data_IF_265707438786
#
_entry.id   IF_265707438786
#
_cell.length_a   1.000
_cell.length_b   1.000
_cell.length_c   1.000
_cell.angle_alpha   90.00
_cell.angle_beta   90.00
_cell.angle_gamma   90.00
#
_symmetry.space_group_name_H-M   'P 1'
#
loop_
_entity.id
_entity.type
_entity.pdbx_description
1 polymer ?
#
# COMPACT_ATOMS: atom_id res chain seq x y z
N UNK A 1 15.41 36.69 34.01
CA UNK A 1 14.80 36.01 33.22
C UNK A 1 13.51 37.01 32.92
N UNK A 2 13.16 38.16 33.39
CA UNK A 2 11.42 38.65 33.10
C UNK A 2 12.01 40.42 32.12
N UNK A 3 13.48 40.20 32.04
CA UNK A 3 13.86 41.17 31.39
C UNK A 3 14.56 41.17 29.59
N UNK A 4 14.24 40.02 29.27
CA UNK A 4 14.87 39.79 28.42
C UNK A 4 13.91 39.52 26.97
N UNK A 5 12.40 39.79 27.18
CA UNK A 5 11.30 39.28 26.56
C UNK A 5 10.93 40.79 25.80
N UNK A 6 11.69 41.77 26.15
CA UNK A 6 11.41 43.24 25.97
C UNK A 6 12.03 44.47 24.42
N UNK A 7 12.97 43.36 24.05
CA UNK A 7 13.92 43.50 22.86
C UNK A 7 13.63 43.41 21.62
N UNK A 8 12.52 42.59 21.31
CA UNK A 8 12.51 41.78 19.89
C UNK A 8 11.04 42.21 19.43
N UNK A 9 10.57 43.34 19.91
CA UNK A 9 9.20 43.93 19.14
C UNK A 9 9.45 45.51 18.57
N UNK A 10 10.47 45.73 17.94
CA UNK A 10 10.63 46.76 16.58
C UNK A 10 11.53 46.71 15.97
N UNK A 11 10.62 47.02 13.94
CA UNK A 11 11.05 46.77 13.33
C UNK A 11 10.88 45.47 12.15
N UNK A 12 9.71 45.50 11.19
CA UNK A 12 10.34 45.98 10.08
C UNK A 12 8.66 46.25 10.12
N UNK A 13 8.06 47.36 9.49
CA UNK A 13 6.75 48.42 9.37
C UNK A 13 6.91 50.03 8.63
N UNK A 14 7.59 49.85 7.41
CA UNK A 14 6.93 50.87 6.69
C UNK A 14 7.71 50.42 5.23
N UNK A 15 6.71 50.78 3.96
CA UNK A 15 5.51 51.33 3.70
C UNK A 15 5.42 51.73 2.19
N UNK A 16 4.36 50.87 1.59
CA UNK A 16 3.74 51.89 -0.03
C UNK A 16 2.38 51.56 -0.09
N UNK A 17 1.79 52.41 -0.28
CA UNK A 17 -0.62 52.91 -0.49
C UNK A 17 -0.41 52.10 -1.44
N UNK A 18 -1.64 52.60 -1.04
CA UNK A 18 -2.91 52.12 -1.61
C UNK A 18 -3.25 52.70 -3.45
N UNK A 19 -3.68 52.32 -4.37
CA UNK A 19 -5.33 53.26 -4.27
C UNK A 19 -6.34 51.66 -4.71
N UNK A 20 -7.29 51.76 -4.42
CA UNK A 20 -8.78 52.26 -3.77
C UNK A 20 -9.35 52.16 -5.29
N UNK A 21 -10.02 51.06 -5.48
CA UNK A 21 -11.50 51.29 -6.62
C UNK A 21 -12.18 50.02 -6.09
N UNK A 22 -13.59 51.17 -5.34
CA UNK A 22 -15.21 50.28 -5.38
C UNK A 22 -15.10 48.74 -5.66
N UNK A 23 -16.06 48.36 -5.27
CA UNK A 23 -17.52 47.95 -4.79
C UNK A 23 -18.56 47.52 -5.66
N UNK A 24 -19.39 46.48 -5.38
CA UNK A 24 -21.00 46.11 -5.83
C UNK A 24 -20.17 44.21 -6.75
N UNK A 25 -20.74 43.54 -5.86
CA UNK A 25 -22.42 42.68 -6.07
C UNK A 25 -22.46 41.75 -5.07
N UNK A 26 -23.23 41.74 -3.72
CA UNK A 26 -23.79 40.79 -3.40
C UNK A 26 -25.16 40.40 -4.03
N UNK A 27 -24.42 38.59 -3.94
CA UNK A 27 -25.84 37.96 -4.67
C UNK A 27 -26.51 37.26 -3.21
N UNK A 28 -27.56 37.43 -3.23
CA UNK A 28 -28.37 36.84 -2.58
C UNK A 28 -28.58 35.45 -2.54
N UNK A 29 -28.38 34.33 -1.72
CA UNK A 29 -28.46 33.05 -2.27
C UNK A 29 -30.03 32.75 -1.42
N UNK A 30 -30.58 32.14 -1.77
CA UNK A 30 -32.33 32.28 -1.41
C UNK A 30 -32.19 31.02 -0.31
N UNK A 31 -33.62 31.45 0.62
CA UNK A 31 -33.36 30.18 1.84
C UNK A 31 -33.95 28.70 1.25
N UNK A 32 -33.28 27.78 1.57
CA UNK A 32 -34.26 26.46 0.82
C UNK A 32 -34.94 26.73 1.96
N UNK A 33 -35.69 26.50 1.92
CA UNK A 33 -37.25 25.68 2.53
C UNK A 33 -36.91 24.13 3.26
N UNK A 34 -37.89 24.33 4.60
CA UNK A 34 -37.86 23.33 5.59
C UNK A 34 -38.68 22.39 4.94
N UNK A 35 -38.13 20.87 4.96
CA UNK A 35 -38.88 19.76 4.64
C UNK A 35 -38.98 19.16 6.08
N UNK A 36 -40.45 19.17 6.58
CA UNK A 36 -40.50 18.76 7.11
C UNK A 36 -41.41 17.29 6.40
N UNK A 37 -40.88 15.67 7.32
CA UNK A 37 -41.27 14.58 7.27
C UNK A 37 -41.61 13.64 8.77
N UNK A 38 -43.02 14.15 9.34
CA UNK A 38 -43.54 13.12 9.74
C UNK A 38 -43.89 12.44 9.45
N UNK A 39 -44.26 11.24 10.13
CA UNK A 39 -44.36 9.86 9.96
C UNK A 39 -44.04 8.55 9.60
N UNK A 40 -43.67 7.46 10.08
CA UNK A 40 -45.10 6.73 10.72
C UNK A 40 -44.40 5.07 11.37
N UNK A 41 -44.23 5.24 12.75
CA UNK A 41 -44.35 3.96 13.52
C UNK A 41 -45.10 2.88 13.25
N UNK A 42 -44.75 1.80 12.77
CA UNK A 42 -45.14 0.45 13.00
C UNK A 42 -44.90 -0.64 13.22
N UNK A 43 -45.12 -0.44 14.53
CA UNK A 43 -45.10 -2.00 15.39
C UNK A 43 -46.29 -3.20 14.65
N UNK A 44 -45.43 -4.26 14.37
CA UNK A 44 -45.46 -5.89 13.55
C UNK A 44 -44.48 -6.30 13.99
N UNK A 45 -44.38 -7.13 15.28
CA UNK A 45 -43.54 -8.40 15.41
C UNK A 45 -44.71 -9.81 15.20
N UNK A 46 -45.03 -10.16 13.98
CA UNK A 46 -45.66 -11.36 13.98
C UNK A 46 -44.78 -12.70 14.88
N UNK A 47 -44.86 -13.31 15.65
CA UNK A 47 -44.01 -14.23 16.38
C UNK A 47 -44.68 -15.54 15.38
N UNK A 48 -44.28 -16.01 14.18
CA UNK A 48 -44.98 -17.28 13.40
C UNK A 48 -43.89 -18.75 14.36
N UNK A 49 -44.49 -19.39 15.06
CA UNK A 49 -43.86 -20.87 16.04
C UNK A 49 -43.90 -21.65 14.87
N UNK A 50 -42.38 -21.60 14.72
CA UNK A 50 -41.96 -23.05 13.58
C UNK A 50 -41.71 -24.51 14.67
N UNK A 51 -42.70 -25.45 14.19
CA UNK A 51 -43.22 -27.07 14.91
C UNK A 51 -41.64 -27.29 14.51
N UNK A 52 -40.74 -27.96 15.44
CA UNK A 52 -39.83 -28.90 14.89
C UNK A 52 -40.23 -30.35 15.25
N UNK A 53 -40.42 -30.75 14.08
CA UNK A 53 -40.35 -31.98 13.20
C UNK A 53 -38.85 -32.76 12.90
N UNK A 54 -38.55 -33.02 13.77
CA UNK A 54 -37.59 -34.22 12.91
C UNK A 54 -37.73 -35.08 12.27
N UNK A 55 -38.10 -35.08 10.72
CA UNK A 55 -38.05 -36.57 9.75
C UNK A 55 -36.80 -37.15 9.19
N UNK A 56 -36.80 -38.05 10.44
CA UNK A 56 -35.45 -39.08 9.68
C UNK A 56 -35.45 -38.88 8.13
N UNK A 57 -34.33 -38.87 7.88
CA UNK A 57 -33.98 -38.94 6.09
C UNK A 57 -33.07 -39.93 6.03
N UNK A 58 -34.48 -41.37 5.78
CA UNK A 58 -33.82 -42.69 4.96
C UNK A 58 -32.75 -41.88 3.92
N UNK A 59 -31.54 -42.51 4.31
CA UNK A 59 -30.31 -42.24 3.23
C UNK A 59 -30.67 -43.49 2.24
N UNK A 60 -30.85 -42.77 0.67
CA UNK A 60 -31.05 -44.28 -0.32
C UNK A 60 -29.63 -44.49 -0.79
N UNK A 61 -29.39 -45.68 -0.89
CA UNK A 61 -28.18 -45.99 -1.65
C UNK A 61 -27.89 -45.04 -3.16
N UNK A 62 -26.35 -44.43 -2.91
CA UNK A 62 -25.62 -43.77 -3.87
C UNK A 62 -25.45 -45.04 -5.04
N UNK A 63 -26.30 -45.06 -5.93
CA UNK A 63 -25.54 -45.63 -7.25
C UNK A 63 -24.60 -44.95 -8.06
N UNK A 64 -23.38 -45.46 -7.58
CA UNK A 64 -22.10 -45.10 -8.79
C UNK A 64 -22.10 -45.61 -9.67
N UNK A 65 -22.85 -44.93 -10.69
CA UNK A 65 -22.36 -45.51 -12.24
C UNK A 65 -20.79 -45.06 -12.73
N UNK A 66 -20.24 -45.43 -13.51
CA UNK A 66 -18.80 -45.07 -14.08
C UNK A 66 -19.43 -44.19 -15.23
N UNK A 67 -19.11 -42.98 -14.79
CA UNK A 67 -19.65 -41.54 -15.73
C UNK A 67 -17.95 -41.88 -16.87
N UNK A 68 -18.84 -42.32 -18.14
CA UNK A 68 -17.83 -42.43 -19.19
C UNK A 68 -17.00 -41.24 -19.89
N UNK A 69 -16.00 -41.06 -20.17
CA UNK A 69 -15.03 -40.10 -20.29
C UNK A 69 -15.72 -39.35 -21.96
N UNK A 70 -16.54 -38.34 -21.22
CA UNK A 70 -16.63 -37.30 -22.35
C UNK A 70 -15.35 -36.59 -22.68
N UNK A 71 -14.86 -37.04 -24.06
CA UNK A 71 -13.98 -36.21 -25.08
C UNK A 71 -14.64 -35.20 -25.18
N UNK A 72 -14.36 -33.77 -24.58
CA UNK A 72 -15.17 -32.70 -24.93
C UNK A 72 -14.08 -32.13 -25.45
N UNK A 73 -13.96 -32.63 -27.13
CA UNK A 73 -12.82 -31.23 -27.51
C UNK A 73 -13.48 -29.73 -27.96
N UNK A 74 -13.04 -29.40 -26.58
CA UNK A 74 -13.57 -28.06 -26.73
C UNK A 74 -13.18 -26.86 -27.89
N UNK A 75 -13.58 -26.21 -29.13
CA UNK A 75 -12.94 -25.94 -30.11
C UNK A 75 -12.10 -24.47 -29.75
N UNK A 76 -11.08 -24.46 -29.57
CA UNK A 76 -9.77 -23.53 -29.64
C UNK A 76 -10.48 -22.59 -30.82
N UNK A 77 -10.99 -21.18 -30.01
CA UNK A 77 -11.90 -20.56 -30.84
C UNK A 77 -10.53 -19.76 -31.16
N UNK A 78 -10.42 -19.26 -32.96
CA UNK A 78 -8.86 -18.54 -32.98
C UNK A 78 -8.83 -16.90 -33.18
N UNK A 79 -8.48 -16.66 -32.07
CA UNK A 79 -7.65 -15.09 -31.78
C UNK A 79 -8.70 -13.84 -32.56
N UNK A 80 -9.55 -13.91 -31.52
CA UNK A 80 -9.94 -11.84 -31.78
C UNK A 80 -8.54 -11.34 -31.59
N UNK A 81 -8.50 -10.62 -32.40
CA UNK A 81 -7.51 -9.83 -32.73
C UNK A 81 -7.67 -8.28 -31.62
N UNK A 82 -6.43 -8.82 -30.50
CA UNK A 82 -6.50 -7.71 -29.00
C UNK A 82 -6.77 -6.19 -29.69
N UNK A 83 -7.30 -5.45 -29.46
CA UNK A 83 -7.39 -4.19 -29.50
C UNK A 83 -5.98 -3.60 -29.41
N UNK A 84 -4.88 -2.91 -30.63
CA UNK A 84 -3.85 -2.60 -30.22
C UNK A 84 -4.03 -1.09 -29.33
N UNK A 85 -3.63 -1.47 -27.55
CA UNK A 85 -3.93 -0.22 -26.60
C UNK A 85 -3.32 0.86 -27.49
N UNK A 86 -3.80 1.61 -27.60
CA UNK A 86 -3.02 3.09 -27.45
C UNK A 86 -2.06 3.47 -26.27
N UNK A 87 -0.80 3.39 -26.29
CA UNK A 87 0.03 3.56 -25.05
C UNK A 87 0.29 5.37 -24.86
N UNK A 88 -0.89 5.80 -23.97
CA UNK A 88 -0.73 6.86 -23.10
C UNK A 88 0.77 7.15 -22.60
N UNK A 89 1.29 8.63 -22.71
CA UNK A 89 2.43 8.80 -22.30
C UNK A 89 2.22 8.84 -20.38
N UNK A 90 2.84 8.51 -19.85
CA UNK A 90 2.85 8.24 -18.58
C UNK A 90 2.73 9.79 -18.13
N UNK A 91 1.82 9.77 -16.90
CA UNK A 91 1.58 10.67 -16.38
C UNK A 91 3.10 11.40 -14.90
N UNK A 92 3.63 12.60 -14.74
CA UNK A 92 4.70 12.69 -14.16
C UNK A 92 3.73 13.25 -12.67
N UNK A 93 5.03 13.12 -11.56
CA UNK A 93 4.85 13.11 -9.80
C UNK A 93 3.49 14.29 -9.73
N UNK A 94 3.86 15.11 -10.13
CA UNK A 94 3.23 16.30 -10.09
C UNK A 94 2.00 16.49 -10.61
N UNK A 95 1.86 15.97 -11.77
CA UNK A 95 0.42 16.38 -12.73
C UNK A 95 -0.88 14.69 -11.72
N UNK A 96 0.30 13.45 -11.06
CA UNK A 96 -0.43 12.86 -10.22
C UNK A 96 -1.10 13.16 -9.10
N UNK A 97 -0.15 14.21 -8.18
CA UNK A 97 -0.75 14.46 -7.10
C UNK A 97 -1.43 15.55 -7.13
N UNK A 98 -1.45 16.52 -8.52
CA UNK A 98 -2.70 17.42 -8.56
C UNK A 98 -3.99 16.40 -8.70
N UNK A 99 -4.47 15.29 -9.30
CA UNK A 99 -4.71 14.51 -9.55
C UNK A 99 -5.87 14.10 -8.10
N UNK A 100 -4.84 13.68 -7.46
CA UNK A 100 -4.98 13.40 -5.95
C UNK A 100 -5.74 14.39 -5.48
N UNK A 101 -5.14 15.56 -5.02
CA UNK A 101 -5.88 16.70 -4.23
C UNK A 101 -7.24 17.09 -4.88
N UNK A 102 -7.28 17.12 -6.68
CA UNK A 102 -8.98 17.62 -7.16
C UNK A 102 -9.56 16.76 -6.42
N UNK A 103 -9.24 15.16 -6.38
CA UNK A 103 -9.53 14.36 -5.82
C UNK A 103 -10.38 14.66 -4.28
N UNK A 104 -9.89 15.07 -3.75
CA UNK A 104 -10.19 15.55 -1.96
C UNK A 104 -9.31 14.95 -1.02
N UNK A 105 -7.92 14.83 -1.55
CA UNK A 105 -6.85 13.61 -0.89
C UNK A 105 -6.16 14.82 -0.07
N UNK A 106 -6.40 14.97 1.00
CA UNK A 106 -5.43 16.08 1.53
C UNK A 106 -3.71 15.78 1.52
N UNK A 107 -3.15 14.84 1.65
CA UNK A 107 -1.80 14.57 1.57
C UNK A 107 -1.67 13.31 0.24
N UNK A 108 -1.35 13.42 -1.10
CA UNK A 108 -0.55 13.06 -1.61
C UNK A 108 0.50 12.35 -1.65
N UNK A 109 1.12 11.98 -0.75
CA UNK A 109 2.50 11.61 -0.61
C UNK A 109 2.23 10.52 0.57
N UNK A 110 1.31 10.45 1.06
CA UNK A 110 0.84 9.05 2.33
C UNK A 110 -0.01 8.03 1.46
N UNK A 111 -0.47 8.66 0.02
CA UNK A 111 -1.00 7.53 -0.86
C UNK A 111 -0.56 6.33 -1.30
N UNK A 112 -0.44 5.26 -1.20
CA UNK A 112 -0.11 3.99 -1.74
C UNK A 112 0.45 4.11 -3.28
N UNK A 113 2.07 4.25 -2.60
CA UNK A 113 3.00 4.29 -4.60
C UNK A 113 2.68 3.38 -5.41
N UNK A 114 2.01 1.87 -5.19
CA UNK A 114 1.20 0.88 -6.34
C UNK A 114 0.02 2.05 -6.95
N UNK A 115 -0.96 2.58 -6.07
CA UNK A 115 -1.85 2.99 -6.86
C UNK A 115 -1.24 4.43 -7.35
N UNK A 116 -0.58 5.25 -7.23
CA UNK A 116 0.01 6.53 -7.53
C UNK A 116 0.58 6.12 -9.38
N UNK A 117 1.78 4.47 -9.29
CA UNK A 117 2.10 4.12 -10.17
C UNK A 117 0.91 3.97 -11.24
N UNK A 118 0.09 3.19 -10.87
CA UNK A 118 -1.19 2.51 -11.89
C UNK A 118 -2.11 4.23 -12.24
N UNK A 119 -2.32 5.37 -11.51
CA UNK A 119 -3.03 6.50 -12.22
C UNK A 119 -1.70 7.14 -13.34
N UNK A 120 -0.59 7.20 -12.97
CA UNK A 120 0.60 7.34 -13.26
C UNK A 120 0.63 6.92 -14.95
N UNK A 121 0.66 5.57 -14.74
CA UNK A 121 0.32 4.36 -16.29
C UNK A 121 -0.65 4.52 -17.06
N UNK A 122 -1.85 5.50 -16.30
CA UNK A 122 -3.30 5.26 -16.80
C UNK A 122 -4.29 4.16 -16.77
N UNK A 123 -3.12 2.90 -15.62
CA UNK A 123 -4.11 1.87 -15.53
C UNK A 123 -4.96 2.81 -15.01
N UNK A 124 -4.98 3.80 -14.27
CA UNK A 124 -6.45 3.96 -13.01
C UNK A 124 -6.67 5.19 -13.34
N UNK A 125 -8.04 5.47 -14.06
CA UNK A 125 -8.43 6.91 -14.07
C UNK A 125 -9.06 7.60 -13.37
N UNK A 126 -8.41 8.79 -13.08
CA UNK A 126 -8.45 10.05 -12.25
C UNK A 126 -9.44 11.38 -12.99
N UNK A 127 -9.70 11.12 -14.02
CA UNK A 127 -10.08 12.26 -15.07
C UNK A 127 -11.90 11.80 -15.13
N UNK A 128 -12.20 11.27 -14.38
CA UNK A 128 -13.40 10.84 -14.27
C UNK A 128 -14.22 11.23 -13.21
N UNK A 129 -15.72 11.78 -13.03
CA UNK A 129 -16.23 12.41 -12.01
C UNK A 129 -16.11 10.90 -10.75
N UNK A 130 -15.81 11.37 -9.63
CA UNK A 130 -15.70 10.62 -8.42
C UNK A 130 -14.71 9.72 -8.61
N UNK A 131 -13.87 10.05 -8.81
CA UNK A 131 -13.15 8.44 -9.18
C UNK A 131 -12.08 7.94 -7.82
N UNK A 132 -12.74 8.04 -6.98
CA UNK A 132 -12.72 7.07 -5.61
C UNK A 132 -13.65 6.25 -5.47
N UNK A 133 -14.71 6.39 -5.99
CA UNK A 133 -15.92 5.65 -6.59
C UNK A 133 -15.33 4.25 -7.64
N UNK A 134 -14.20 4.42 -8.17
CA UNK A 134 -13.91 3.69 -9.98
C UNK A 134 -14.04 2.20 -8.77
N UNK A 135 -14.31 1.57 -9.60
CA UNK A 135 -13.69 -0.36 -9.04
C UNK A 135 -12.75 -0.41 -9.64
N UNK A 136 -11.78 -0.90 -9.20
CA UNK A 136 -10.14 -1.22 -9.17
C UNK A 136 -10.20 -2.75 -9.72
N UNK A 137 -10.59 -3.80 -8.69
CA UNK A 137 -10.71 -5.32 -8.79
C UNK A 137 -12.62 -5.55 -7.94
N UNK A 138 -12.84 -6.95 -9.11
CA UNK A 138 -13.27 -7.22 -8.52
C UNK A 138 -13.30 -9.04 -8.97
N UNK A 139 -12.93 -9.59 -7.24
CA UNK A 139 -12.68 -10.81 -7.20
C UNK A 139 -13.39 -11.41 -6.13
N UNK A 140 -12.91 -12.68 -5.49
CA UNK A 140 -13.38 -13.75 -4.65
C UNK A 140 -12.34 -13.86 -3.46
N UNK A 141 -12.87 -13.57 -2.33
CA UNK A 141 -12.38 -14.04 -1.10
C UNK A 141 -10.87 -15.06 -1.44
N UNK A 142 -9.63 -15.09 -1.18
CA UNK A 142 -8.71 -16.19 -1.43
C UNK A 142 -8.87 -17.40 0.09
N UNK A 143 -10.16 -17.49 0.75
CA UNK A 143 -9.97 -18.15 2.01
C UNK A 143 -11.88 -18.49 1.88
N UNK A 144 -12.63 -18.30 1.99
CA UNK A 144 -14.48 -18.19 1.97
C UNK A 144 -14.68 -18.14 0.78
N UNK A 145 -13.62 -17.76 -0.59
CA UNK A 145 -14.88 -17.45 -1.71
C UNK A 145 -16.03 -16.95 -1.86
N UNK A 146 -15.98 -15.10 -0.75
CA UNK A 146 -17.00 -14.42 -0.96
C UNK A 146 -16.88 -13.80 -2.21
N UNK A 147 -17.34 -12.73 -2.70
CA UNK A 147 -17.06 -11.78 -3.87
C UNK A 147 -16.71 -10.50 -2.77
N UNK A 148 -15.53 -9.92 -3.66
CA UNK A 148 -14.85 -8.87 -3.06
C UNK A 148 -14.91 -7.65 -3.90
N UNK A 149 -15.73 -6.63 -3.89
CA UNK A 149 -15.32 -5.47 -4.66
C UNK A 149 -14.78 -4.71 -4.24
N UNK A 150 -13.20 -4.21 -5.01
CA UNK A 150 -12.25 -3.28 -4.73
C UNK A 150 -12.30 -1.90 -5.42
N UNK A 151 -12.65 -0.45 -4.44
CA UNK A 151 -12.51 0.67 -5.12
C UNK A 151 -10.84 1.40 -4.40
N UNK A 152 -11.02 2.61 -5.47
CA UNK A 152 -10.13 3.28 -5.47
C UNK A 152 -9.82 3.78 -3.72
N UNK A 153 -10.56 3.68 -3.21
CA UNK A 153 -10.79 4.55 -1.64
C UNK A 153 -10.70 3.60 -0.54
N UNK A 154 -10.48 2.41 -1.10
CA UNK A 154 -10.29 0.91 -0.47
C UNK A 154 -9.02 0.82 0.07
N UNK A 155 -8.21 1.47 -0.77
CA UNK A 155 -6.64 1.04 -1.04
C UNK A 155 -5.67 2.72 -0.85
N UNK A 156 -6.16 3.44 -0.94
CA UNK A 156 -5.58 4.97 -0.37
C UNK A 156 -4.21 4.51 0.76
N UNK A 157 -4.17 4.12 1.26
CA UNK A 157 -3.54 4.19 2.50
C UNK A 157 -2.40 2.28 2.62
N UNK A 158 -2.58 1.83 1.40
CA UNK A 158 -2.14 0.77 1.61
C UNK A 158 -0.69 0.55 1.57
N UNK A 159 0.00 -0.23 2.13
CA UNK A 159 1.51 -0.21 2.04
C UNK A 159 2.25 -0.54 0.78
N UNK A 160 3.36 0.24 0.65
CA UNK A 160 4.41 -0.05 -0.53
C UNK A 160 4.63 -1.98 -0.73
N UNK A 161 4.74 -2.61 0.50
CA UNK A 161 4.72 -3.96 0.28
C UNK A 161 3.41 -4.89 0.91
N UNK A 162 3.35 -5.77 1.06
CA UNK A 162 2.48 -6.66 1.40
C UNK A 162 2.59 -7.27 2.93
N UNK A 163 4.07 -6.85 3.47
CA UNK A 163 4.61 -7.33 4.80
C UNK A 163 5.18 -8.27 4.91
N UNK A 164 5.98 -8.97 5.55
CA UNK A 164 7.25 -9.88 6.04
C UNK A 164 5.93 -11.08 6.25
N UNK A 165 4.77 -11.03 6.59
CA UNK A 165 4.03 -11.95 7.71
C UNK A 165 2.68 -11.65 6.91
N UNK A 166 2.19 -12.44 6.54
CA UNK A 166 0.30 -12.83 6.48
C UNK A 166 -0.11 -11.67 6.84
N UNK A 167 -0.65 -10.65 5.90
CA UNK A 167 -1.73 -9.48 5.90
C UNK A 167 -1.99 -9.00 7.20
N UNK A 168 -0.98 -7.80 7.58
CA UNK A 168 -0.45 -7.03 8.35
C UNK A 168 -0.90 -5.70 8.70
N UNK A 169 -1.59 -4.72 7.62
CA UNK A 169 -1.44 -3.43 7.76
C UNK A 169 -3.44 -3.33 7.97
N UNK A 170 -3.03 -2.02 8.78
CA UNK A 170 -4.60 -1.96 8.92
C UNK A 170 -5.54 -1.42 8.25
N UNK A 171 -4.70 -0.38 7.03
CA UNK A 171 -5.14 -0.44 5.56
C UNK A 171 -5.63 -1.46 4.68
N UNK A 172 -5.52 -3.02 5.36
CA UNK A 172 -5.71 -3.81 4.09
C UNK A 172 -7.22 -3.59 3.31
N UNK A 173 -7.67 -4.45 2.82
CA UNK A 173 -8.91 -4.93 1.93
C UNK A 173 -9.53 -5.88 2.88
N UNK A 174 -10.36 -5.92 3.67
CA UNK A 174 -11.15 -7.17 5.14
C UNK A 174 -12.29 -7.32 3.74
N UNK A 175 -12.12 -8.68 4.26
CA UNK A 175 -13.42 -9.90 3.41
C UNK A 175 -14.36 -9.14 3.82
N UNK A 176 -15.81 -8.97 3.15
CA UNK A 176 -17.13 -8.39 3.55
C UNK A 176 -17.43 -10.03 4.32
N UNK A 177 -17.32 -10.81 4.82
CA UNK A 177 -17.53 -12.10 5.41
C UNK A 177 -17.42 -11.34 6.31
N UNK A 178 -18.05 -11.64 7.88
CA UNK A 178 -17.88 -10.98 9.18
C UNK A 178 -17.27 -12.77 9.75
N UNK A 179 -17.49 -13.52 9.30
CA UNK A 179 -16.64 -14.79 9.66
C UNK A 179 -15.20 -15.00 9.47
N UNK A 180 -15.05 -14.10 8.47
CA UNK A 180 -13.56 -14.72 7.84
C UNK A 180 -12.99 -13.69 8.50
N UNK A 181 -13.18 -12.92 8.22
CA UNK A 181 -12.51 -11.11 8.45
C UNK A 181 -10.84 -11.30 7.71
N UNK A 182 -11.05 -12.09 6.84
CA UNK A 182 -9.23 -12.20 6.24
C UNK A 182 -8.96 -10.49 5.23
N UNK A 183 -7.82 -10.78 5.79
CA UNK A 183 -7.48 -9.04 4.70
C UNK A 183 -6.32 -9.47 4.12
N UNK A 184 -6.66 -8.75 2.83
CA UNK A 184 -6.26 -8.88 1.31
C UNK A 184 -5.31 -7.55 0.89
N UNK A 185 -4.18 -7.71 0.49
CA UNK A 185 -3.67 -6.98 -0.55
C UNK A 185 -4.04 -6.46 -1.58
N UNK A 186 -3.88 -5.46 -2.17
CA UNK A 186 -4.43 -5.66 -3.52
C UNK A 186 -2.88 -5.01 -4.44
N UNK A 187 -2.42 -6.03 -5.58
CA UNK A 187 -0.93 -5.85 -5.93
C UNK A 187 -1.62 -5.41 -7.52
N UNK A 188 -0.23 -4.92 -8.14
CA UNK A 188 -0.42 -4.91 -9.40
C UNK A 188 -1.22 -3.81 -9.77
N UNK A 189 -1.44 -2.72 -9.43
CA UNK A 189 -2.63 -1.95 -9.86
C UNK A 189 -1.62 -1.16 -10.53
N UNK A 190 -0.41 -1.16 -11.20
CA UNK A 190 0.68 -0.48 -11.71
C UNK A 190 0.68 -1.37 -12.96
N UNK A 191 0.27 -2.51 -13.41
CA UNK A 191 0.08 -3.50 -14.57
C UNK A 191 -1.23 -3.53 -15.81
N UNK A 192 -2.13 -3.04 -15.33
CA UNK A 192 -3.37 -3.58 -15.34
C UNK A 192 -4.40 -4.67 -15.02
N UNK A 193 -3.21 -5.28 -14.12
CA UNK A 193 -3.55 -6.13 -14.01
C UNK A 193 -3.49 -6.66 -12.08
N UNK A 194 -4.58 -5.84 -11.71
CA UNK A 194 -5.29 -5.69 -10.54
C UNK A 194 -5.47 -6.74 -9.27
N UNK A 195 -4.71 -7.82 -8.79
CA UNK A 195 -4.86 -8.95 -7.87
C UNK A 195 -5.03 -9.01 -6.38
N UNK A 196 -5.99 -9.89 -5.85
CA UNK A 196 -6.19 -9.88 -4.38
C UNK A 196 -4.70 -10.98 -4.35
N UNK A 197 -3.99 -10.70 -3.27
CA UNK A 197 -2.94 -11.31 -2.96
C UNK A 197 -2.80 -11.93 -0.96
N UNK A 198 -2.45 -12.40 -0.75
CA UNK A 198 -1.94 -12.74 1.15
C UNK A 198 -1.16 -11.60 1.47
N UNK A 199 0.16 -10.66 0.50
CA UNK A 199 0.69 -9.80 1.06
C UNK A 199 2.32 -10.24 0.86
N UNK A 200 2.40 -11.42 0.68
CA UNK A 200 3.50 -12.36 0.86
C UNK A 200 4.36 -12.14 -0.36
N UNK A 201 3.63 -12.67 -1.58
CA UNK A 201 4.64 -12.22 -2.54
C UNK A 201 4.36 -10.80 -3.41
N UNK A 202 4.30 -9.94 -3.04
CA UNK A 202 3.83 -8.69 -3.95
C UNK A 202 4.98 -7.23 -2.92
N UNK A 203 5.79 -7.17 -3.83
CA UNK A 203 6.66 -5.72 -3.24
C UNK A 203 6.59 -4.71 -4.60
N UNK A 204 6.23 -3.57 -3.86
CA UNK A 204 6.44 -2.50 -5.20
C UNK A 204 7.84 -2.11 -5.12
N UNK A 205 9.03 -1.84 -5.89
CA UNK A 205 10.34 -0.79 -5.71
C UNK A 205 10.53 0.34 -5.92
N UNK A 206 10.40 0.95 -5.06
CA UNK A 206 10.21 2.40 -4.60
C UNK A 206 11.53 2.90 -5.24
N UNK A 207 12.65 2.33 -5.59
CA UNK A 207 13.97 2.83 -6.02
C UNK A 207 13.94 3.15 -7.83
N UNK A 208 12.61 2.67 -7.86
CA UNK A 208 12.63 2.55 -9.74
C UNK A 208 12.00 4.00 -9.99
N UNK A 209 12.79 4.95 -11.29
CA UNK A 209 12.00 6.21 -11.09
C UNK A 209 10.37 6.28 -11.41
N UNK A 210 10.14 7.54 -10.92
CA UNK A 210 8.73 8.03 -11.03
C UNK A 210 8.01 7.20 -10.02
N UNK A 211 6.63 6.58 -9.61
CA UNK A 211 6.79 6.23 -8.72
C UNK A 211 6.92 4.22 -8.25
N UNK A 212 8.15 4.34 -9.08
CA UNK A 212 8.65 2.70 -8.62
C UNK A 212 7.90 2.15 -9.39
N UNK A 213 8.06 0.64 -9.63
CA UNK A 213 7.12 -0.22 -10.21
C UNK A 213 6.55 -1.47 -9.69
N UNK A 214 5.94 -2.49 -9.56
CA UNK A 214 5.56 -3.63 -9.09
C UNK A 214 6.14 -4.73 -9.27
N UNK A 215 7.59 -5.86 -8.74
CA UNK A 215 8.23 -6.10 -9.10
C UNK A 215 7.99 -8.02 -8.79
N UNK A 216 6.78 -7.92 -8.33
CA UNK A 216 6.00 -9.35 -7.94
C UNK A 216 6.81 -9.89 -6.67
N UNK A 217 7.99 -10.83 -6.24
CA UNK A 217 8.27 -11.35 -5.49
C UNK A 217 9.17 -10.75 -4.57
N UNK A 218 8.80 -10.65 -3.06
CA UNK A 218 9.56 -9.50 -1.91
C UNK A 218 10.98 -10.25 -1.90
N UNK A 219 11.59 -11.21 -2.25
CA UNK A 219 12.88 -11.46 -2.32
C UNK A 219 13.73 -10.52 -3.50
N UNK A 220 12.69 -10.36 -4.42
CA UNK A 220 13.60 -9.45 -5.86
C UNK A 220 13.97 -8.14 -4.99
N UNK A 221 14.82 -7.64 -5.33
CA UNK A 221 15.54 -6.70 -4.39
C UNK A 221 15.91 -5.82 -5.68
N UNK A 222 16.17 -4.17 -5.81
CA UNK A 222 16.61 -3.14 -6.71
C UNK A 222 18.05 -2.89 -6.90
N UNK A 223 18.78 -3.11 -7.66
CA UNK A 223 20.60 -3.02 -8.10
C UNK A 223 20.42 -1.67 -7.96
N UNK A 224 20.97 -0.61 -7.19
CA UNK A 224 21.73 0.76 -7.07
C UNK A 224 22.48 0.92 -7.84
N UNK A 225 23.53 0.15 -8.73
CA UNK A 225 24.43 0.42 -9.57
C UNK A 225 23.72 0.44 -11.28
N UNK A 226 23.01 -0.64 -11.34
CA UNK A 226 22.45 -1.11 -12.70
C UNK A 226 20.80 -0.19 -12.82
N UNK A 227 20.34 0.00 -11.69
CA UNK A 227 19.29 0.20 -11.52
C UNK A 227 18.49 -1.21 -11.90
N UNK A 228 18.58 -2.61 -12.47
CA UNK A 228 17.82 -3.99 -12.80
C UNK A 228 17.34 -4.18 -11.27
N UNK A 229 16.43 -5.03 -11.49
CA UNK A 229 15.88 -5.96 -10.56
C UNK A 229 16.52 -7.33 -10.25
N UNK A 230 16.62 -7.50 -9.60
CA UNK A 230 17.22 -9.52 -9.18
C UNK A 230 16.80 -10.17 -8.04
N UNK A 231 16.74 -11.40 -7.94
CA UNK A 231 16.47 -12.51 -6.99
C UNK A 231 17.25 -12.22 -6.07
N UNK A 232 16.95 -11.72 -5.07
CA UNK A 232 18.34 -11.69 -3.77
C UNK A 232 18.16 -12.90 -3.17
N UNK A 233 17.08 -12.86 -2.85
CA UNK A 233 16.72 -14.77 -1.81
C UNK A 233 16.05 -14.22 -0.57
N UNK A 234 17.35 -15.13 0.49
CA UNK A 234 16.74 -15.09 1.45
C UNK A 234 17.59 -14.44 1.92
N UNK A 235 17.87 -13.19 2.91
CA UNK A 235 18.68 -12.53 3.18
C UNK A 235 20.01 -11.94 2.28
N UNK A 236 19.39 -11.36 1.00
CA UNK A 236 20.44 -10.61 0.43
C UNK A 236 21.82 -11.84 -0.31
N UNK A 237 21.46 -13.92 -0.58
CA UNK A 237 22.48 -14.11 -0.31
C UNK A 237 22.79 -14.16 -2.22
N UNK A 238 21.90 -13.84 -2.77
CA UNK A 238 22.46 -13.33 -4.27
C UNK A 238 22.78 -11.75 -4.51
N UNK A 239 23.70 -11.69 -5.80
CA UNK A 239 23.60 -10.59 -5.88
C UNK A 239 23.44 -10.29 -7.63
N UNK A 240 23.23 -9.58 -7.87
CA UNK A 240 22.67 -8.49 -9.38
C UNK A 240 23.92 -8.91 -10.20
N UNK A 241 23.16 -10.25 -11.41
CA UNK A 241 24.15 -10.94 -12.27
C UNK A 241 24.42 -9.67 -13.12
N UNK A 242 23.68 -9.03 -13.25
CA UNK A 242 24.18 -7.56 -14.54
C UNK A 242 25.29 -6.50 -13.60
N UNK A 243 25.78 -6.52 -12.72
CA UNK A 243 26.83 -6.04 -12.02
C UNK A 243 28.01 -7.24 -11.23
N UNK A 244 27.78 -8.31 -11.32
CA UNK A 244 28.58 -9.37 -10.53
C UNK A 244 28.49 -10.49 -11.69
N UNK A 245 29.05 -10.44 -12.93
CA UNK A 245 29.47 -11.89 -13.65
C UNK A 245 30.20 -12.35 -12.90
N UNK A 246 29.67 -13.65 -13.06
CA UNK A 246 30.35 -14.84 -12.33
C UNK A 246 32.18 -14.00 -13.09
N UNK A 247 32.95 -14.32 -12.58
CA UNK A 247 34.28 -14.43 -13.55
C UNK A 247 34.34 -15.93 -13.97
N UNK A 248 34.57 -15.39 -15.69
CA UNK A 248 34.54 -16.24 -16.61
C UNK A 248 35.75 -17.58 -16.11
N UNK A 249 35.19 -18.48 -15.47
CA UNK A 249 36.05 -19.55 -14.69
C UNK A 249 36.58 -20.28 -15.84
N UNK A 250 37.51 -20.05 -16.34
CA UNK A 250 38.57 -20.89 -17.56
C UNK A 250 39.03 -21.66 -17.04
N UNK A 251 38.25 -22.74 -16.64
CA UNK A 251 38.05 -23.87 -17.31
C UNK A 251 38.82 -24.95 -15.58
N UNK A 252 38.42 -24.49 -14.74
CA UNK A 252 38.89 -25.21 -13.11
C UNK A 252 37.79 -25.60 -12.64
N UNK A 253 37.60 -27.52 -13.40
CA UNK A 253 36.77 -28.37 -12.52
C UNK A 253 36.83 -29.02 -10.93
N UNK A 254 36.85 -27.56 -10.21
CA UNK A 254 37.40 -28.15 -9.10
C UNK A 254 36.26 -27.52 -7.96
N UNK A 255 35.55 -27.82 -7.48
CA UNK A 255 34.62 -27.54 -6.35
C UNK A 255 33.53 -26.15 -6.44
N UNK A 256 32.26 -27.17 -6.24
CA UNK A 256 31.02 -26.65 -6.35
C UNK A 256 30.33 -25.63 -4.97
N UNK A 257 31.63 -25.88 -4.36
CA UNK A 257 31.57 -25.36 -2.74
C UNK A 257 32.06 -24.28 -1.94
N UNK A 258 32.47 -23.16 -2.49
CA UNK A 258 33.58 -22.22 -2.38
C UNK A 258 33.27 -20.91 -2.20
N UNK A 259 31.75 -20.54 -2.50
CA UNK A 259 31.62 -19.25 -2.32
C UNK A 259 30.61 -18.71 -1.59
N UNK A 260 30.91 -19.48 -0.03
CA UNK A 260 30.37 -18.81 0.91
C UNK A 260 31.14 -18.12 1.45
N UNK A 261 31.64 -16.91 1.46
CA UNK A 261 32.09 -15.55 1.95
C UNK A 261 31.25 -14.35 2.60
N UNK A 262 32.17 -14.01 3.52
CA UNK A 262 30.25 -13.21 3.92
C UNK A 262 30.30 -12.07 4.09
N UNK A 263 28.79 -11.72 4.24
CA UNK A 263 27.83 -10.80 3.62
C UNK A 263 28.41 -9.59 4.91
N UNK A 264 29.42 -9.43 4.99
CA UNK A 264 29.14 -8.30 6.66
C UNK A 264 29.55 -7.37 5.36
N UNK A 265 29.66 -7.08 4.61
CA UNK A 265 30.46 -5.38 3.91
C UNK A 265 29.29 -4.88 3.25
N UNK A 266 27.76 -5.40 3.69
CA UNK A 266 27.16 -4.68 2.80
C UNK A 266 25.84 -4.09 3.71
N UNK A 267 25.97 -4.27 4.87
CA UNK A 267 24.96 -3.71 5.87
C UNK A 267 25.46 -2.08 6.62
N UNK A 268 26.33 -1.31 5.87
CA UNK A 268 27.28 -0.43 5.83
C UNK A 268 27.13 0.62 4.77
N UNK A 269 26.28 0.40 3.74
CA UNK A 269 25.85 1.33 2.79
C UNK A 269 24.72 1.79 2.26
N UNK A 270 23.95 2.57 3.52
CA UNK A 270 23.14 3.72 3.86
C UNK A 270 23.94 4.18 3.18
N UNK A 271 23.22 5.30 1.72
CA UNK A 271 23.83 6.53 1.51
C UNK A 271 22.83 7.41 2.05
N UNK A 272 23.24 7.95 2.99
CA UNK A 272 22.69 9.12 4.37
C UNK A 272 23.35 8.86 5.60
N UNK A 273 24.75 8.98 5.81
CA UNK A 273 25.51 9.35 7.03
C UNK A 273 25.28 10.87 6.85
N UNK A 274 23.99 11.34 6.84
CA UNK A 274 23.14 12.91 7.27
C UNK A 274 23.37 13.11 8.49
N UNK A 275 24.27 13.51 9.05
CA UNK A 275 24.25 14.26 10.57
C UNK A 275 23.65 13.71 12.01
N UNK A 276 24.80 12.99 11.97
CA UNK A 276 25.00 12.54 13.53
C UNK A 276 25.49 13.51 14.67
N UNK A 277 26.97 13.84 13.79
CA UNK A 277 27.73 15.26 14.29
C UNK A 277 27.10 16.55 14.50
N UNK A 278 25.72 16.74 14.25
CA UNK A 278 25.02 17.71 13.95
C UNK A 278 24.52 18.16 15.20
N UNK A 279 24.34 17.05 15.91
CA UNK A 279 23.02 16.77 16.99
C UNK A 279 24.18 16.65 18.13
N UNK A 280 25.39 17.00 18.41
CA UNK A 280 26.49 16.91 19.64
C UNK A 280 26.33 18.22 20.15
N UNK A 281 26.17 19.20 19.24
CA UNK A 281 26.41 20.43 19.89
C UNK A 281 24.98 21.03 20.39
N UNK A 282 23.88 20.13 20.11
CA UNK A 282 22.35 21.23 20.45
C UNK A 282 22.22 21.36 21.87
N UNK A 283 22.16 22.27 22.47
CA UNK A 283 22.11 23.16 23.80
C UNK A 283 20.86 22.51 24.59
N UNK A 284 19.49 22.22 23.81
CA UNK A 284 18.63 21.33 24.35
C UNK A 284 18.34 19.84 24.55
N UNK A 285 19.19 18.79 23.62
CA UNK A 285 19.35 17.75 23.56
C UNK A 285 20.30 17.01 25.36
N UNK A 286 21.34 18.76 25.24
CA UNK A 286 22.14 18.52 26.71
C UNK A 286 21.46 18.70 27.85
N UNK A 287 20.14 19.61 27.55
CA UNK A 287 19.06 19.42 28.78
C UNK A 287 18.30 18.49 29.06
N UNK A 288 17.90 17.61 27.89
CA UNK A 288 16.72 16.21 27.91
C UNK A 288 17.72 15.56 28.52
N UNK A 289 19.16 15.25 28.14
CA UNK A 289 19.94 13.79 28.85
C UNK A 289 20.13 13.73 30.30
N UNK A 290 19.61 15.39 31.07
CA UNK A 290 20.12 15.64 32.04
C UNK A 290 18.91 15.43 33.22
N UNK A 291 17.12 14.93 32.02
CA UNK A 291 16.35 15.00 33.02
C UNK A 291 15.88 13.55 33.36
N UNK A 292 15.83 12.88 34.35
CA UNK A 292 15.59 11.85 35.15
C UNK A 292 14.12 11.04 34.54
N UNK A 293 13.79 11.50 33.35
CA UNK A 293 12.92 10.88 32.50
C UNK A 293 13.43 9.88 31.50
N UNK A 294 14.77 10.69 30.74
CA UNK A 294 15.75 10.05 30.05
C UNK A 294 16.31 8.54 30.47
N UNK A 295 16.49 8.28 31.59
CA UNK A 295 17.23 7.42 32.14
C UNK A 295 16.51 5.97 32.29
N UNK A 296 15.07 6.30 31.98
CA UNK A 296 13.82 4.98 31.87
C UNK A 296 14.24 4.13 30.65
N UNK A 297 14.32 4.95 29.36
CA UNK A 297 14.72 4.26 28.33
C UNK A 297 15.10 3.75 27.64
N UNK A 298 16.60 4.27 27.93
CA UNK A 298 17.87 3.57 27.71
C UNK A 298 18.51 2.77 28.45
N UNK A 299 18.26 2.46 29.39
CA UNK A 299 18.77 1.26 30.48
C UNK A 299 18.34 0.11 30.87
N UNK A 300 17.53 -0.82 30.15
CA UNK A 300 17.45 -2.35 30.33
C UNK A 300 18.32 -3.20 29.49
N UNK A 301 19.49 -3.40 29.91
CA UNK A 301 20.90 -4.27 29.70
C UNK A 301 20.70 -5.26 31.11
N UNK A 302 20.79 -6.71 30.97
CA UNK A 302 20.93 -7.15 31.86
C UNK A 302 20.93 -7.28 33.53
N UNK A 303 19.98 -8.51 33.75
CA UNK A 303 20.23 -9.07 34.99
C UNK A 303 19.82 -10.44 34.86
N UNK A 304 20.59 -11.15 34.26
CA UNK A 304 20.24 -12.95 34.68
C UNK A 304 20.65 -12.79 36.28
N UNK A 305 20.00 -13.20 37.26
CA UNK A 305 20.02 -13.89 38.52
C UNK A 305 20.06 -15.07 38.03
N UNK A 306 21.07 -15.89 38.95
CA UNK A 306 21.00 -16.90 39.03
C UNK A 306 19.93 -17.76 40.17
N UNK A 307 19.15 -18.92 39.73
CA UNK A 307 18.42 -19.13 40.71
C UNK A 307 19.58 -21.26 40.76
N UNK A 308 19.73 -21.11 42.91
CA UNK A 308 19.93 -22.41 43.14
C UNK A 308 18.90 -23.59 43.21
#
# INVERSE_FOLDING_TARGET
MAEYAKRLRTRINTGAKKPLVSLASRRLIPKVSKINKKKQVRKGATQTNIPNTMNEIEIAPIITEPIAAFDVSIPVDKSADKPKKKITRKKSKSVVHKLLKEAGIEDPEAVCVCLKAGISAGCINFEIPNPLDQIILQSQCLVCNTEIIVKVRDILNQGATGGSYWGGYDDDVICPNKECLYRHVVSQMCTFQPELCDGKFYNHCEFCPGFGKCIGDFRENHCLDCGGHYFAGSMDQFNCSNCFSAPEDEGNEAGMYGAYMPIFSYIYRQPEALKFDALRDDPVLSELSRSPAYKYIFNDESSSSEID
#
